data_IF_403409004691
#
_entry.id   IF_403409004691
#
_cell.length_a   1.000
_cell.length_b   1.000
_cell.length_c   1.000
_cell.angle_alpha   90.00
_cell.angle_beta   90.00
_cell.angle_gamma   90.00
#
_symmetry.space_group_name_H-M   'P 1'
#
loop_
_entity.id
_entity.type
_entity.pdbx_description
1 polymer ?
#
# COMPACT_ATOMS: atom_id res chain seq x y z
N UNK A 1 -63.69 -36.23 -102.43
CA UNK A 1 -63.55 -35.03 -101.72
C UNK A 1 -63.09 -35.01 -100.40
N UNK A 2 -61.61 -35.08 -100.37
CA UNK A 2 -60.51 -33.68 -101.12
C UNK A 2 -60.58 -32.95 -99.95
N UNK A 3 -59.51 -32.66 -99.70
CA UNK A 3 -57.88 -32.88 -99.98
C UNK A 3 -56.91 -32.97 -99.03
N UNK A 4 -55.35 -33.75 -99.73
CA UNK A 4 -54.55 -33.30 -98.78
C UNK A 4 -53.74 -32.35 -98.34
N UNK A 5 -52.67 -32.08 -98.06
CA UNK A 5 -51.31 -31.38 -98.01
C UNK A 5 -51.05 -30.44 -96.28
N UNK A 6 -50.10 -31.04 -94.98
CA UNK A 6 -48.98 -31.24 -95.24
C UNK A 6 -48.10 -30.00 -95.16
N UNK A 7 -47.16 -29.51 -93.98
CA UNK A 7 -45.82 -29.35 -93.73
C UNK A 7 -44.69 -29.17 -92.66
N UNK A 8 -43.31 -29.25 -92.81
CA UNK A 8 -42.39 -29.26 -91.55
C UNK A 8 -41.12 -28.77 -92.11
N UNK A 9 -40.44 -28.62 -91.31
CA UNK A 9 -39.56 -28.72 -90.12
C UNK A 9 -39.34 -26.88 -89.17
N UNK A 10 -39.02 -27.06 -87.50
CA UNK A 10 -38.32 -26.43 -87.04
C UNK A 10 -38.40 -24.96 -87.24
N UNK A 11 -37.23 -24.59 -86.42
CA UNK A 11 -36.55 -24.15 -84.87
C UNK A 11 -37.21 -23.35 -83.53
N UNK A 12 -36.74 -23.70 -82.72
CA UNK A 12 -36.11 -22.50 -81.92
C UNK A 12 -37.32 -21.59 -80.65
N UNK A 13 -36.81 -21.60 -79.36
CA UNK A 13 -36.36 -21.12 -78.21
C UNK A 13 -36.43 -22.05 -76.84
N UNK A 14 -35.14 -21.88 -76.11
CA UNK A 14 -34.79 -22.45 -75.02
C UNK A 14 -35.31 -21.57 -73.95
N UNK A 15 -36.66 -21.99 -73.58
CA UNK A 15 -37.06 -21.11 -72.80
C UNK A 15 -36.55 -21.59 -71.00
N UNK A 16 -35.67 -20.73 -71.05
CA UNK A 16 -34.80 -20.85 -69.08
C UNK A 16 -35.35 -21.13 -68.43
N UNK A 17 -35.69 -22.02 -67.55
CA UNK A 17 -35.94 -22.23 -66.40
C UNK A 17 -36.24 -21.61 -64.77
N UNK A 18 -37.22 -21.66 -64.46
CA UNK A 18 -37.16 -21.12 -63.31
C UNK A 18 -36.36 -20.43 -61.93
N UNK A 19 -35.50 -22.27 -62.17
CA UNK A 19 -34.30 -22.40 -61.23
C UNK A 19 -33.13 -21.76 -61.24
N UNK A 20 -33.10 -21.08 -62.48
CA UNK A 20 -32.23 -20.39 -62.97
C UNK A 20 -32.25 -18.79 -62.30
N UNK A 21 -33.34 -18.45 -62.68
CA UNK A 21 -33.51 -17.21 -61.90
C UNK A 21 -33.82 -17.06 -60.72
N UNK A 22 -33.83 -18.16 -59.86
CA UNK A 22 -33.67 -17.89 -58.50
C UNK A 22 -32.48 -17.88 -58.02
N UNK A 23 -31.39 -18.73 -58.66
CA UNK A 23 -30.08 -18.91 -58.59
C UNK A 23 -29.40 -17.26 -58.77
N UNK A 24 -29.49 -16.86 -60.03
CA UNK A 24 -29.30 -15.60 -59.89
C UNK A 24 -29.58 -14.60 -58.94
N UNK A 25 -30.47 -14.68 -57.98
CA UNK A 25 -31.00 -13.88 -56.91
C UNK A 25 -30.54 -14.30 -55.52
N UNK A 26 -30.47 -15.72 -55.53
CA UNK A 26 -29.75 -16.40 -54.24
C UNK A 26 -28.36 -16.33 -54.12
N UNK A 27 -27.35 -16.25 -55.20
CA UNK A 27 -26.19 -16.20 -55.21
C UNK A 27 -25.69 -14.88 -54.35
N UNK A 28 -26.28 -14.05 -55.02
CA UNK A 28 -25.92 -12.66 -54.18
C UNK A 28 -26.64 -12.32 -52.93
N UNK A 29 -27.61 -12.77 -52.45
CA UNK A 29 -27.93 -12.78 -51.14
C UNK A 29 -27.46 -13.71 -50.35
N UNK A 30 -27.25 -14.96 -50.95
CA UNK A 30 -26.61 -15.61 -50.02
C UNK A 30 -24.91 -15.47 -49.25
N UNK A 31 -23.97 -14.66 -50.10
CA UNK A 31 -22.47 -14.23 -50.29
C UNK A 31 -22.67 -12.99 -48.91
N UNK A 32 -23.91 -12.09 -49.44
CA UNK A 32 -24.39 -11.50 -48.25
C UNK A 32 -24.66 -11.63 -47.03
N UNK A 33 -25.33 -12.18 -46.44
CA UNK A 33 -25.70 -13.16 -45.61
C UNK A 33 -24.37 -14.19 -44.64
N UNK A 34 -23.62 -14.35 -45.92
CA UNK A 34 -21.81 -15.35 -45.27
C UNK A 34 -21.38 -13.96 -44.48
N UNK A 35 -21.36 -12.92 -45.31
CA UNK A 35 -20.63 -11.94 -45.04
C UNK A 35 -20.84 -10.81 -43.65
N UNK A 36 -22.50 -10.54 -43.32
CA UNK A 36 -23.18 -10.46 -42.20
C UNK A 36 -22.59 -11.34 -40.97
N UNK A 37 -22.66 -12.71 -41.15
CA UNK A 37 -22.42 -13.34 -40.72
C UNK A 37 -21.27 -13.57 -39.61
N UNK A 38 -20.20 -13.75 -40.66
CA UNK A 38 -18.68 -13.28 -40.21
C UNK A 38 -18.53 -11.96 -39.96
N UNK A 39 -19.17 -10.46 -40.22
CA UNK A 39 -19.47 -9.41 -39.37
C UNK A 39 -19.48 -9.62 -37.65
N UNK A 40 -20.81 -10.49 -37.97
CA UNK A 40 -21.88 -10.23 -36.13
C UNK A 40 -20.49 -11.14 -35.38
N UNK A 41 -20.09 -12.22 -35.94
CA UNK A 41 -19.35 -13.17 -35.23
C UNK A 41 -18.05 -12.58 -34.93
N UNK A 42 -17.29 -11.84 -35.63
CA UNK A 42 -16.12 -11.15 -35.77
C UNK A 42 -15.75 -9.96 -34.79
N UNK A 43 -17.57 -9.18 -34.38
CA UNK A 43 -17.56 -8.27 -33.60
C UNK A 43 -17.72 -8.51 -32.23
N UNK A 44 -18.50 -9.82 -32.06
CA UNK A 44 -18.54 -10.58 -30.71
C UNK A 44 -17.73 -10.96 -30.02
N UNK A 45 -16.95 -11.63 -31.10
CA UNK A 45 -15.33 -12.15 -30.45
C UNK A 45 -14.51 -11.46 -30.05
N UNK A 46 -14.86 -10.21 -31.10
CA UNK A 46 -13.50 -8.81 -31.02
C UNK A 46 -14.03 -8.06 -29.49
N UNK A 47 -15.15 -8.36 -29.26
CA UNK A 47 -15.60 -7.64 -28.01
C UNK A 47 -15.13 -8.64 -27.00
N UNK A 48 -14.80 -9.83 -26.55
CA UNK A 48 -14.33 -10.70 -25.58
C UNK A 48 -12.99 -10.90 -25.93
N UNK A 49 -12.12 -11.26 -26.87
CA UNK A 49 -10.90 -10.83 -27.09
C UNK A 49 -10.11 -9.73 -26.42
N UNK A 50 -10.49 -8.69 -27.34
CA UNK A 50 -10.08 -7.36 -26.94
C UNK A 50 -9.88 -6.84 -24.97
N UNK A 51 -11.33 -7.49 -24.31
CA UNK A 51 -11.38 -7.50 -23.10
C UNK A 51 -10.02 -8.08 -21.84
N UNK A 52 -9.79 -9.44 -22.90
CA UNK A 52 -8.96 -10.48 -22.30
C UNK A 52 -7.66 -9.68 -22.51
N UNK A 53 -7.15 -9.17 -23.90
CA UNK A 53 -5.74 -8.45 -24.30
C UNK A 53 -5.68 -7.51 -23.54
N UNK A 54 -6.71 -6.19 -23.04
CA UNK A 54 -6.89 -5.17 -22.54
C UNK A 54 -6.50 -6.11 -20.45
N UNK A 55 -6.80 -7.08 -20.18
CA UNK A 55 -6.31 -7.18 -18.88
C UNK A 55 -4.85 -7.73 -19.08
N UNK A 56 -4.69 -8.32 -19.79
CA UNK A 56 -2.96 -8.75 -20.11
C UNK A 56 -2.52 -7.50 -20.19
N UNK A 57 -2.31 -6.80 -21.05
CA UNK A 57 -1.77 -5.38 -21.32
C UNK A 57 -1.57 -5.13 -19.58
N UNK A 58 -2.70 -4.31 -19.09
CA UNK A 58 -2.55 -3.80 -17.51
C UNK A 58 -1.76 -5.09 -17.03
N UNK A 59 -1.82 -6.31 -16.50
CA UNK A 59 -1.18 -6.82 -15.77
C UNK A 59 0.06 -6.93 -16.11
N UNK A 60 0.67 -6.74 -17.56
CA UNK A 60 2.78 -6.52 -17.84
C UNK A 60 2.81 -5.54 -17.41
N UNK A 61 1.95 -4.46 -17.60
CA UNK A 61 2.49 -2.83 -17.37
C UNK A 61 2.93 -2.45 -15.61
N UNK A 62 1.91 -3.33 -14.81
CA UNK A 62 1.90 -3.47 -13.98
C UNK A 62 3.22 -4.67 -13.05
N UNK A 63 3.26 -5.27 -14.01
CA UNK A 63 5.07 -6.29 -13.55
C UNK A 63 5.75 -5.60 -13.75
N UNK A 64 5.77 -4.99 -15.52
CA UNK A 64 7.25 -3.94 -15.21
C UNK A 64 7.27 -2.63 -14.47
N UNK A 65 5.84 -2.18 -14.08
CA UNK A 65 6.38 -1.11 -13.02
C UNK A 65 6.78 -1.21 -11.75
N UNK A 66 6.22 -2.45 -11.38
CA UNK A 66 7.03 -2.68 -10.01
C UNK A 66 8.14 -3.61 -10.15
N UNK A 67 8.68 -4.38 -11.21
CA UNK A 67 10.10 -4.90 -11.50
C UNK A 67 11.14 -3.62 -11.66
N UNK A 68 10.86 -3.01 -12.16
CA UNK A 68 11.41 -1.33 -11.96
C UNK A 68 11.29 -0.75 -10.96
N UNK A 69 10.02 -0.57 -10.00
CA UNK A 69 10.25 -0.32 -8.81
C UNK A 69 10.92 -0.91 -7.66
N UNK A 70 11.37 -2.52 -7.68
CA UNK A 70 12.16 -3.04 -6.95
C UNK A 70 13.67 -2.99 -7.39
N UNK A 71 13.99 -2.76 -8.70
CA UNK A 71 15.02 -2.87 -9.21
C UNK A 71 15.53 -0.95 -8.58
N UNK A 72 15.26 0.08 -8.54
CA UNK A 72 15.26 0.95 -7.89
C UNK A 72 15.75 1.13 -6.64
N UNK A 73 14.75 0.61 -6.43
CA UNK A 73 14.54 0.49 -4.86
C UNK A 73 15.83 -0.44 -3.97
N UNK A 74 16.09 -1.32 -5.35
CA UNK A 74 17.65 -1.93 -4.59
C UNK A 74 18.52 -1.34 -4.86
N UNK A 75 18.79 -0.65 -6.06
CA UNK A 75 19.82 0.43 -6.41
C UNK A 75 19.86 0.96 -5.47
N UNK A 76 19.11 1.96 -4.68
CA UNK A 76 18.83 3.27 -3.84
C UNK A 76 19.32 2.32 -2.46
N UNK A 77 18.58 1.00 -2.00
CA UNK A 77 19.49 0.40 -1.09
C UNK A 77 20.89 0.33 -1.02
N UNK A 78 21.55 -0.10 -1.43
CA UNK A 78 22.98 -0.23 -2.17
C UNK A 78 23.63 0.93 -1.84
N UNK A 79 23.42 1.73 -2.76
CA UNK A 79 23.89 2.77 -2.60
C UNK A 79 24.30 3.85 -0.92
N UNK A 80 22.85 4.22 -0.29
CA UNK A 80 22.76 4.01 0.60
C UNK A 80 23.02 3.62 1.39
N UNK A 81 22.86 2.04 1.88
CA UNK A 81 23.81 0.53 2.89
C UNK A 81 25.70 1.80 2.91
N UNK A 82 26.01 1.53 1.52
CA UNK A 82 27.51 1.83 0.97
C UNK A 82 27.87 3.25 1.83
N UNK A 83 26.69 4.24 1.92
CA UNK A 83 27.28 5.71 2.62
C UNK A 83 26.69 5.44 4.02
N UNK A 84 26.04 4.88 4.44
CA UNK A 84 26.18 4.65 6.26
C UNK A 84 27.31 3.79 6.39
N UNK A 85 27.62 2.90 6.03
CA UNK A 85 29.01 2.31 6.29
C UNK A 85 30.37 3.07 6.08
N UNK A 86 30.39 3.70 5.02
CA UNK A 86 31.45 4.36 4.89
C UNK A 86 31.57 5.72 5.91
N UNK A 87 30.58 6.17 6.01
CA UNK A 87 30.15 7.71 6.45
C UNK A 87 30.41 7.26 8.35
N UNK A 88 29.23 6.68 8.79
CA UNK A 88 28.86 6.70 10.16
C UNK A 88 29.55 5.54 10.92
N UNK A 89 29.84 4.62 10.00
CA UNK A 89 30.21 3.16 10.54
C UNK A 89 32.03 3.32 11.07
N UNK A 90 32.34 3.27 9.78
CA UNK A 90 33.92 3.33 8.94
C UNK A 90 34.49 4.41 8.96
N UNK A 91 33.47 5.60 9.16
CA UNK A 91 34.57 6.91 9.65
C UNK A 91 35.69 6.69 10.17
N UNK A 92 37.26 7.89 9.44
CA UNK A 92 37.93 7.64 9.80
C UNK A 92 38.15 7.56 11.29
N UNK A 93 39.64 6.94 11.77
CA UNK A 93 39.48 6.88 13.14
C UNK A 93 39.78 8.16 13.83
N UNK A 94 39.18 8.58 14.83
CA UNK A 94 38.56 9.74 15.73
C UNK A 94 37.64 10.77 15.28
N UNK A 95 36.67 10.07 14.28
CA UNK A 95 35.56 10.97 13.51
C UNK A 95 35.02 11.46 14.82
N UNK A 96 34.30 12.33 15.45
CA UNK A 96 33.45 13.03 16.41
C UNK A 96 32.32 12.77 16.54
N UNK A 97 31.99 12.57 17.85
CA UNK A 97 30.30 12.18 18.07
C UNK A 97 29.40 12.93 17.12
N UNK A 98 29.54 14.78 16.74
CA UNK A 98 29.15 15.84 16.31
C UNK A 98 28.93 15.09 14.80
N UNK A 99 30.13 15.19 14.19
CA UNK A 99 30.38 14.66 13.01
C UNK A 99 29.55 13.31 12.49
N UNK A 100 29.51 12.12 13.24
CA UNK A 100 28.45 11.03 13.06
C UNK A 100 26.77 11.72 13.55
N UNK A 101 26.62 12.66 14.22
CA UNK A 101 25.00 13.02 13.95
C UNK A 101 25.01 13.70 12.73
N UNK A 102 25.32 14.84 12.63
CA UNK A 102 26.07 15.69 11.56
C UNK A 102 25.70 14.73 10.22
N UNK A 103 26.27 13.67 10.26
CA UNK A 103 26.02 12.63 8.81
C UNK A 103 24.77 11.78 9.34
N UNK A 104 24.10 11.37 10.25
CA UNK A 104 22.82 10.83 10.48
C UNK A 104 21.68 11.97 9.96
N UNK A 105 22.21 12.93 10.77
CA UNK A 105 20.72 14.16 10.45
C UNK A 105 20.88 14.49 8.52
N UNK A 106 22.02 14.68 8.03
CA UNK A 106 21.67 14.65 6.58
C UNK A 106 21.45 13.45 6.05
N UNK A 107 21.53 11.95 6.16
CA UNK A 107 21.10 10.79 5.69
C UNK A 107 19.36 10.50 6.27
N UNK A 108 18.85 11.35 7.45
CA UNK A 108 18.20 11.71 7.54
C UNK A 108 17.04 12.34 7.25
N UNK A 109 17.25 13.56 6.70
CA UNK A 109 16.25 14.11 6.16
C UNK A 109 16.86 13.96 4.70
N UNK A 110 17.11 13.23 3.67
CA UNK A 110 17.08 12.83 2.86
C UNK A 110 16.51 11.74 2.29
N UNK A 111 16.81 10.61 3.01
CA UNK A 111 16.04 9.28 2.95
C UNK A 111 14.91 8.45 4.11
N UNK A 112 14.25 9.52 4.56
CA UNK A 112 13.38 9.13 6.05
C UNK A 112 12.42 7.99 5.35
N UNK A 113 11.83 8.17 4.09
CA UNK A 113 11.14 7.09 3.46
C UNK A 113 11.55 5.83 3.26
N UNK A 114 12.67 6.06 3.52
CA UNK A 114 13.61 4.51 2.09
C UNK A 114 14.41 3.80 3.37
N UNK A 115 14.62 3.96 4.28
CA UNK A 115 15.58 3.47 5.81
C UNK A 115 14.82 3.63 6.78
N UNK A 116 14.87 2.17 7.21
CA UNK A 116 15.16 2.39 9.02
C UNK A 116 16.23 2.33 9.34
N UNK A 117 16.20 3.76 10.17
CA UNK A 117 17.03 4.75 11.00
C UNK A 117 17.00 4.46 12.60
N UNK A 118 16.14 4.00 12.86
CA UNK A 118 16.29 3.58 14.66
C UNK A 118 17.01 2.90 14.87
N UNK A 119 18.14 1.69 14.45
CA UNK A 119 19.22 1.33 14.82
C UNK A 119 20.64 2.23 15.03
N UNK A 120 20.57 3.48 14.20
CA UNK A 120 21.39 4.06 14.41
C UNK A 120 21.06 5.66 14.90
N UNK A 121 20.09 5.97 15.16
CA UNK A 121 19.76 6.92 16.60
C UNK A 121 20.15 6.01 18.04
N UNK A 122 19.56 4.95 17.73
CA UNK A 122 19.81 4.19 19.09
C UNK A 122 21.55 3.93 19.29
N UNK A 123 22.20 3.86 17.81
CA UNK A 123 23.71 3.47 18.18
C UNK A 123 23.94 4.92 18.21
N UNK A 124 24.07 6.03 18.44
CA UNK A 124 24.41 7.44 18.40
C UNK A 124 24.30 8.42 19.71
N UNK A 125 22.92 7.88 20.19
CA UNK A 125 22.21 7.89 21.67
C UNK A 125 23.43 7.23 22.62
N UNK A 126 23.67 5.94 22.35
CA UNK A 126 24.63 5.22 23.03
C UNK A 126 26.27 5.24 23.15
N UNK A 127 26.50 5.63 21.87
CA UNK A 127 27.72 6.25 21.81
C UNK A 127 27.58 7.70 22.86
N UNK A 128 26.59 8.36 22.22
CA UNK A 128 27.13 9.55 23.13
C UNK A 128 27.30 9.50 24.99
N UNK A 129 26.20 8.61 25.54
CA UNK A 129 26.39 7.98 26.74
C UNK A 129 27.68 7.61 27.25
N UNK A 130 28.40 6.59 26.45
CA UNK A 130 29.79 6.06 26.80
C UNK A 130 31.03 7.66 26.65
N UNK A 131 30.62 8.05 25.34
CA UNK A 131 32.11 8.68 24.66
C UNK A 131 32.08 10.17 25.32
N UNK A 132 30.89 10.54 25.49
CA UNK A 132 30.94 12.09 25.37
C UNK A 132 31.08 12.24 27.03
N UNK A 133 32.04 12.55 27.68
CA UNK A 133 32.27 13.07 29.38
C UNK A 133 31.86 14.13 29.63
N UNK A 134 31.61 15.50 28.65
CA UNK A 134 30.82 16.91 28.84
C UNK A 134 29.52 16.48 29.28
N UNK A 135 28.95 16.51 30.37
CA UNK A 135 27.62 16.28 30.94
C UNK A 135 26.60 17.19 29.82
N UNK A 136 27.06 18.65 29.74
CA UNK A 136 26.47 19.51 29.17
C UNK A 136 26.60 19.31 27.47
N UNK A 137 27.68 18.51 27.01
CA UNK A 137 27.40 18.10 25.42
C UNK A 137 27.12 17.14 25.33
N UNK A 138 26.93 15.82 26.05
CA UNK A 138 26.06 15.00 26.25
C UNK A 138 24.62 14.91 26.10
N UNK A 139 24.38 16.34 26.64
CA UNK A 139 22.44 16.59 27.21
C UNK A 139 22.43 17.39 25.56
N UNK A 140 22.91 18.15 24.82
CA UNK A 140 23.02 18.71 23.57
C UNK A 140 22.63 18.26 22.67
N UNK A 141 23.71 17.08 22.61
CA UNK A 141 24.01 15.96 21.58
C UNK A 141 22.70 14.96 21.97
N UNK A 142 21.88 14.74 22.91
CA UNK A 142 20.72 13.68 23.12
C UNK A 142 19.66 14.60 22.68
N UNK A 143 19.54 16.09 22.67
CA UNK A 143 18.49 16.41 22.31
C UNK A 143 18.68 16.68 20.64
N UNK A 144 19.79 17.64 20.24
CA UNK A 144 19.86 16.70 18.74
C UNK A 144 19.38 15.70 18.42
N UNK A 145 19.35 14.55 18.54
CA UNK A 145 19.00 13.60 18.07
C UNK A 145 17.52 13.18 18.18
N UNK A 146 16.91 13.87 19.00
CA UNK A 146 15.83 13.60 19.51
C UNK A 146 14.96 14.54 18.44
N UNK A 147 15.23 15.91 18.28
CA UNK A 147 15.22 16.98 17.95
C UNK A 147 14.56 16.49 15.88
N UNK A 148 15.91 15.94 15.28
CA UNK A 148 16.47 15.21 14.76
C UNK A 148 15.21 14.06 13.94
N UNK A 149 14.85 13.18 15.18
CA UNK A 149 13.92 12.21 15.05
C UNK A 149 12.46 12.85 14.85
N UNK A 150 12.11 14.08 16.10
CA UNK A 150 11.05 14.43 15.76
C UNK A 150 10.49 14.92 14.54
N UNK A 151 11.59 15.57 13.38
CA UNK A 151 11.34 16.20 12.44
C UNK A 151 11.12 15.43 11.35
N UNK A 152 12.11 14.07 11.30
CA UNK A 152 11.78 12.79 10.37
C UNK A 152 10.55 12.61 10.18
N UNK A 153 9.85 12.20 11.87
CA UNK A 153 8.60 11.77 12.05
C UNK A 153 7.51 12.86 11.60
N UNK A 154 7.60 13.97 11.71
CA UNK A 154 6.56 15.16 11.16
C UNK A 154 6.76 15.26 9.53
N UNK A 155 7.86 14.95 9.23
CA UNK A 155 8.29 14.55 7.63
C UNK A 155 6.87 13.54 7.56
N UNK A 156 7.23 12.14 7.97
CA UNK A 156 6.80 11.18 7.56
C UNK A 156 5.43 11.31 7.69
N UNK A 157 4.84 11.68 8.83
CA UNK A 157 3.59 12.29 9.02
C UNK A 157 2.73 13.46 8.30
N UNK A 158 3.39 14.52 7.07
CA UNK A 158 3.34 15.23 6.39
C UNK A 158 3.09 14.45 5.31
N UNK A 159 3.92 13.13 4.97
CA UNK A 159 3.48 13.01 3.42
C UNK A 159 2.42 11.63 4.27
N UNK A 160 1.70 11.41 5.05
CA UNK A 160 0.55 10.60 5.19
C UNK A 160 -0.56 11.58 5.17
N UNK A 161 -0.54 13.01 5.24
CA UNK A 161 -2.23 13.58 5.24
C UNK A 161 -3.22 13.59 3.97
N UNK A 162 -4.22 13.68 4.57
CA UNK A 162 -4.97 13.28 3.48
C UNK A 162 -5.19 11.62 3.46
N UNK A 163 -4.62 10.70 3.53
CA UNK A 163 -4.79 9.31 3.68
C UNK A 163 -4.68 8.71 4.87
N UNK A 164 -4.47 9.50 5.27
CA UNK A 164 -4.48 8.62 7.16
C UNK A 164 -5.40 9.21 8.12
N UNK A 165 -5.70 8.52 8.92
CA UNK A 165 -6.34 9.19 10.17
C UNK A 165 -5.56 9.07 11.62
N UNK A 166 -5.37 10.38 12.23
CA UNK A 166 -4.35 10.26 13.57
C UNK A 166 -5.62 10.67 14.23
N UNK A 167 -5.43 9.85 15.56
CA UNK A 167 -5.64 10.48 16.67
C UNK A 167 -4.79 10.52 17.65
N UNK A 168 -5.13 11.96 18.88
CA UNK A 168 -4.05 11.93 19.53
C UNK A 168 -4.59 11.94 20.76
N UNK A 169 -3.12 11.22 21.72
CA UNK A 169 -3.71 10.43 23.18
C UNK A 169 -2.07 11.25 23.71
N UNK A 170 -2.56 12.17 24.63
CA UNK A 170 -2.24 12.82 25.83
C UNK A 170 -2.76 12.41 27.27
N UNK A 171 -1.36 11.60 27.79
CA UNK A 171 -1.46 10.89 28.87
C UNK A 171 -1.18 11.53 30.04
N UNK A 172 -0.94 11.60 31.33
CA UNK A 172 -0.87 12.22 31.99
C UNK A 172 0.10 11.07 33.46
N UNK A 173 1.06 11.37 33.52
CA UNK A 173 1.55 9.94 34.72
C UNK A 173 1.54 10.74 36.09
N UNK A 174 1.28 11.80 36.44
CA UNK A 174 1.06 12.16 37.64
C UNK A 174 0.64 11.53 38.48
N UNK A 175 0.41 10.52 39.50
CA UNK A 175 -0.39 9.96 40.62
C UNK A 175 -1.15 10.73 41.04
N UNK A 176 -0.85 12.36 41.31
CA UNK A 176 -1.31 13.59 42.23
C UNK A 176 -2.29 14.33 41.20
N UNK A 177 -1.70 14.76 40.62
CA UNK A 177 -2.67 16.08 39.89
C UNK A 177 -3.52 15.37 38.25
N UNK A 178 -3.12 13.94 38.17
CA UNK A 178 -4.10 13.42 37.28
C UNK A 178 -4.62 11.92 37.81
N UNK A 179 -5.28 11.83 39.08
CA UNK A 179 -6.02 10.98 39.57
C UNK A 179 -7.42 10.62 39.14
N UNK A 180 -7.26 9.45 38.67
CA UNK A 180 -8.67 9.11 37.62
C UNK A 180 -8.70 8.65 35.85
N UNK A 181 -7.08 9.46 35.53
CA UNK A 181 -7.48 9.33 34.44
C UNK A 181 -6.85 7.55 33.78
N UNK A 182 -7.53 7.19 32.94
CA UNK A 182 -7.48 5.79 32.68
C UNK A 182 -5.99 5.67 31.85
N UNK A 183 -5.07 4.38 32.20
CA UNK A 183 -4.45 4.41 30.83
C UNK A 183 -4.25 3.91 30.03
N UNK A 184 -5.65 3.62 29.24
CA UNK A 184 -5.92 2.87 28.31
C UNK A 184 -6.44 4.22 27.63
N UNK A 185 -6.15 4.52 26.42
CA UNK A 185 -6.78 5.35 25.05
C UNK A 185 -7.79 4.48 23.88
N UNK A 186 -8.80 4.55 23.86
CA UNK A 186 -9.65 3.86 22.67
C UNK A 186 -10.00 4.80 21.80
N UNK A 187 -9.75 3.95 20.07
CA UNK A 187 -10.67 5.04 19.77
C UNK A 187 -11.06 4.03 18.14
N UNK A 188 -11.97 4.51 17.04
CA UNK A 188 -11.86 3.32 15.94
C UNK A 188 -11.70 4.24 14.91
N UNK A 189 -11.38 3.12 14.00
CA UNK A 189 -11.06 3.67 12.22
C UNK A 189 -12.17 2.62 11.58
N UNK A 190 -12.39 3.88 10.99
CA UNK A 190 -13.56 2.85 9.79
C UNK A 190 -12.99 2.84 7.85
N UNK A 191 -13.45 1.73 7.41
CA UNK A 191 -12.42 1.05 6.11
C UNK A 191 -13.84 0.71 5.76
N UNK A 192 -13.83 -0.23 4.26
CA UNK A 192 -14.01 -0.83 3.57
C UNK A 192 -13.76 -1.61 2.77
N UNK A 193 -14.10 -3.25 2.70
CA UNK A 193 -13.21 -4.11 2.10
C UNK A 193 -14.12 -4.27 0.66
N UNK A 194 -13.46 -4.66 -0.12
CA UNK A 194 -14.44 -4.76 -1.39
C UNK A 194 -14.93 -6.59 -1.10
N UNK A 195 -16.08 -7.07 -1.46
CA UNK A 195 -16.45 -8.33 -1.57
C UNK A 195 -16.79 -9.07 -2.58
N UNK A 196 -16.59 -8.35 -3.63
CA UNK A 196 -16.42 -9.12 -5.37
C UNK A 196 -17.96 -8.13 -6.16
N UNK A 197 -18.96 -7.94 -5.13
CA UNK A 197 -19.82 -7.47 -5.52
C UNK A 197 -20.48 -6.08 -5.18
N UNK A 198 -20.12 -5.65 -3.77
CA UNK A 198 -20.42 -4.86 -3.13
C UNK A 198 -19.44 -4.44 -1.90
N UNK A 199 -19.00 -2.86 -1.44
CA UNK A 199 -18.47 -2.87 -0.16
C UNK A 199 -18.66 -3.45 1.16
N UNK A 200 -17.84 -3.78 1.93
CA UNK A 200 -18.62 -4.16 3.11
C UNK A 200 -17.81 -3.27 4.11
N UNK A 201 -18.60 -2.54 4.89
CA UNK A 201 -17.87 -1.46 6.57
C UNK A 201 -17.11 -2.45 6.90
N UNK A 202 -15.71 -2.37 7.43
CA UNK A 202 -15.06 -2.47 8.71
C UNK A 202 -14.56 -1.71 9.49
N UNK A 203 -14.56 -2.37 10.76
CA UNK A 203 -13.94 -1.10 11.92
C UNK A 203 -13.23 -1.48 12.77
N UNK A 204 -12.26 -0.87 12.77
CA UNK A 204 -11.16 -1.07 13.41
C UNK A 204 -11.06 -0.70 14.85
N UNK A 205 -10.99 -1.51 15.68
CA UNK A 205 -11.14 -1.06 17.67
C UNK A 205 -10.10 -1.29 18.24
N UNK A 206 -9.61 0.35 18.07
CA UNK A 206 -8.47 0.17 18.65
C UNK A 206 -7.93 0.80 20.38
N UNK A 207 -7.38 -0.53 21.29
CA UNK A 207 -7.03 0.16 22.63
C UNK A 207 -5.46 0.35 22.61
N UNK A 208 -5.15 1.79 23.34
CA UNK A 208 -3.68 2.04 23.49
C UNK A 208 -3.64 2.01 25.22
N UNK A 209 -3.00 0.55 25.78
CA UNK A 209 -2.74 0.70 27.03
C UNK A 209 -1.22 0.64 27.47
N UNK A 210 -0.84 2.00 28.13
CA UNK A 210 0.50 1.97 29.38
C UNK A 210 0.54 1.11 29.98
N UNK A 211 1.53 0.57 30.25
CA UNK A 211 2.01 -0.81 30.70
C UNK A 211 3.15 -0.45 32.03
N UNK A 212 4.05 0.43 31.41
CA UNK A 212 5.28 0.85 32.02
C UNK A 212 5.39 2.46 31.98
N UNK A 213 6.40 3.14 32.23
CA UNK A 213 7.21 4.46 32.17
C UNK A 213 8.21 4.65 32.45
N UNK A 214 9.61 4.66 31.49
CA UNK A 214 10.76 4.86 31.97
C UNK A 214 11.53 6.57 32.09
N UNK A 215 11.07 7.38 32.74
CA UNK A 215 11.59 8.62 32.62
C UNK A 215 13.02 8.99 32.87
N UNK A 216 14.28 7.84 32.68
CA UNK A 216 15.41 8.15 32.80
C UNK A 216 15.85 7.75 30.99
N UNK A 217 14.55 7.31 30.69
CA UNK A 217 15.27 6.92 28.77
C UNK A 217 14.61 7.64 28.04
N UNK A 218 13.14 8.06 28.54
CA UNK A 218 12.13 8.13 28.25
C UNK A 218 11.74 7.65 27.10
N UNK A 219 11.35 6.47 27.36
CA UNK A 219 10.71 5.56 26.83
C UNK A 219 9.33 4.86 27.74
N UNK A 220 8.08 4.49 26.93
CA UNK A 220 7.10 3.49 27.35
C UNK A 220 7.18 2.64 27.16
N UNK A 221 6.35 1.43 27.75
CA UNK A 221 5.84 -0.05 27.29
C UNK A 221 4.45 -0.01 27.38
N UNK A 222 3.98 -0.42 25.87
CA UNK A 222 2.27 0.25 25.43
C UNK A 222 2.29 -1.42 24.96
N UNK A 223 1.01 -1.97 25.39
CA UNK A 223 0.19 -2.60 24.37
C UNK A 223 -0.65 -1.95 23.99
N UNK A 224 -0.58 -2.55 22.02
CA UNK A 224 -1.26 -2.33 21.19
C UNK A 224 -2.64 -3.51 21.04
N UNK A 225 -4.11 -3.57 21.46
CA UNK A 225 -5.52 -4.36 21.08
C UNK A 225 -5.78 -3.45 19.67
N UNK A 226 -5.61 -4.21 18.65
CA UNK A 226 -6.63 -3.97 17.47
C UNK A 226 -7.19 -5.08 17.31
N UNK A 227 -8.62 -4.77 17.08
CA UNK A 227 -9.72 -5.76 16.68
C UNK A 227 -10.38 -4.93 15.64
N UNK A 228 -10.33 -5.96 14.34
CA UNK A 228 -10.76 -5.65 13.16
C UNK A 228 -12.20 -6.57 13.22
N UNK A 229 -12.97 -5.49 12.64
CA UNK A 229 -14.89 -6.35 13.04
C UNK A 229 -15.11 -5.92 11.85
N UNK A 230 -15.75 -7.39 11.23
CA UNK A 230 -16.38 -7.53 10.46
C UNK A 230 -17.71 -8.06 10.13
N UNK A 231 -18.66 -7.41 9.18
CA UNK A 231 -19.85 -7.92 9.04
C UNK A 231 -20.34 -9.90 8.66
N UNK A 232 -20.55 -10.54 9.93
CA UNK A 232 -20.96 -11.74 9.70
C UNK A 232 -19.50 -12.93 9.61
N UNK A 233 -18.60 -12.02 10.47
CA UNK A 233 -17.44 -12.76 10.55
C UNK A 233 -16.91 -12.95 12.04
N UNK A 234 -16.13 -13.34 12.29
CA UNK A 234 -15.47 -13.62 13.51
C UNK A 234 -14.53 -12.17 14.00
N UNK A 235 -14.25 -11.38 14.68
CA UNK A 235 -13.48 -10.65 14.66
C UNK A 235 -12.16 -11.01 15.00
N UNK A 236 -10.91 -10.37 14.11
CA UNK A 236 -9.43 -10.67 13.82
C UNK A 236 -9.38 -9.35 14.76
N UNK A 237 -8.77 -10.31 15.87
CA UNK A 237 -7.48 -9.24 16.89
C UNK A 237 -6.33 -9.43 17.06
N UNK A 238 -4.90 -8.48 17.12
CA UNK A 238 -3.75 -8.76 17.13
C UNK A 238 -3.40 -7.42 18.27
N UNK A 239 -2.65 -8.50 18.92
CA UNK A 239 -2.31 -7.59 20.79
C UNK A 239 -0.82 -7.44 20.65
N UNK A 240 -0.38 -6.94 19.89
CA UNK A 240 1.57 -6.72 20.07
C UNK A 240 1.97 -5.93 21.42
N UNK A 241 2.58 -6.37 22.19
CA UNK A 241 2.90 -5.21 23.33
C UNK A 241 4.02 -5.17 23.37
N UNK A 242 4.97 -3.53 23.32
CA UNK A 242 5.91 -3.42 22.84
C UNK A 242 6.53 -1.47 23.39
N UNK A 243 7.90 -1.25 22.97
CA UNK A 243 8.45 0.00 23.93
C UNK A 243 8.37 0.97 22.77
N UNK A 244 7.73 2.23 22.92
CA UNK A 244 8.50 3.68 22.43
C UNK A 244 8.92 4.21 23.07
N UNK A 245 9.92 4.67 22.23
CA UNK A 245 10.44 5.98 22.33
C UNK A 245 10.57 7.30 21.92
N UNK A 246 11.70 8.11 20.99
CA UNK A 246 11.35 9.24 20.16
C UNK A 246 11.53 8.36 18.40
N UNK A 247 12.30 7.51 18.51
CA UNK A 247 13.27 6.78 17.55
C UNK A 247 12.47 5.97 16.78
N UNK A 248 10.75 5.43 16.77
CA UNK A 248 9.97 4.61 16.19
C UNK A 248 9.15 6.06 14.75
N UNK A 249 9.22 5.30 13.86
CA UNK A 249 9.11 6.13 13.05
C UNK A 249 7.85 5.47 12.40
N UNK A 250 6.59 6.34 11.92
CA UNK A 250 5.27 5.24 11.77
C UNK A 250 5.16 4.64 10.19
N UNK A 251 5.67 5.43 9.32
CA UNK A 251 5.88 4.29 8.32
C UNK A 251 6.42 2.97 8.04
N UNK A 252 7.59 2.82 9.29
CA UNK A 252 8.68 1.62 9.37
C UNK A 252 8.53 0.67 10.75
N UNK A 253 8.09 1.25 11.53
CA UNK A 253 7.56 0.79 13.12
C UNK A 253 5.85 0.97 13.07
N UNK A 254 5.38 0.10 12.66
CA UNK A 254 3.55 -0.09 12.04
C UNK A 254 3.36 -1.67 12.59
N UNK A 255 2.21 -2.12 12.85
CA UNK A 255 1.04 -2.91 12.76
C UNK A 255 0.48 -3.35 11.76
N UNK A 256 0.71 -4.26 11.13
CA UNK A 256 0.00 -4.59 9.96
C UNK A 256 -1.41 -5.13 10.04
N UNK A 257 -2.62 -4.64 9.48
CA UNK A 257 -3.62 -5.08 9.79
C UNK A 257 -4.41 -5.76 8.27
N UNK A 258 -5.57 -6.27 8.23
CA UNK A 258 -6.74 -6.64 7.22
C UNK A 258 -6.39 -5.30 6.35
N UNK A 259 -6.95 -5.42 4.85
CA UNK A 259 -7.17 -4.79 3.99
C UNK A 259 -5.75 -4.08 3.47
N UNK A 260 -4.23 -4.21 3.68
CA UNK A 260 -3.27 -3.50 3.51
C UNK A 260 -3.02 -2.51 4.43
N UNK A 261 -3.70 -2.56 5.64
CA UNK A 261 -3.96 -1.18 6.58
C UNK A 261 -3.25 -1.41 7.31
N UNK A 262 -2.45 -0.18 8.13
CA UNK A 262 -1.06 -0.03 8.98
C UNK A 262 -2.00 1.21 10.11
N UNK A 263 -1.52 0.12 11.53
CA UNK A 263 -1.29 1.18 12.78
C UNK A 263 -0.15 1.73 12.94
N UNK A 264 0.39 2.62 13.39
CA UNK A 264 1.42 2.99 13.98
C UNK A 264 1.42 4.03 15.25
N UNK A 265 2.20 3.46 16.63
CA UNK A 265 1.94 4.37 17.19
C UNK A 265 3.36 5.10 17.99
N UNK A 266 3.68 6.48 18.11
CA UNK A 266 4.56 7.24 17.89
C UNK A 266 4.56 8.44 19.33
N UNK A 267 5.28 8.49 19.84
CA UNK A 267 5.64 9.40 20.77
C UNK A 267 6.07 11.09 20.11
N UNK A 268 5.03 11.91 20.62
CA UNK A 268 5.51 13.57 20.32
C UNK A 268 6.55 14.08 21.04
N UNK A 269 5.74 14.30 22.41
CA UNK A 269 6.39 14.81 23.43
C UNK A 269 6.61 13.81 24.39
N UNK A 270 7.84 14.13 25.42
CA UNK A 270 7.70 13.20 27.05
C UNK A 270 8.13 14.60 27.73
N UNK A 271 7.21 15.22 28.48
CA UNK A 271 7.66 16.21 29.40
C UNK A 271 7.56 15.85 30.69
N UNK A 272 9.05 15.55 31.44
CA UNK A 272 9.04 15.25 32.78
C UNK A 272 9.14 16.03 33.66
N UNK A 273 8.65 17.50 33.36
CA UNK A 273 8.48 18.46 34.28
C UNK A 273 7.02 18.77 34.68
N UNK A 274 6.14 18.59 33.67
CA UNK A 274 4.18 18.51 33.42
C UNK A 274 4.28 17.30 33.75
N UNK A 275 4.92 16.21 33.63
CA UNK A 275 4.75 14.76 33.75
C UNK A 275 3.56 14.36 32.82
N UNK A 276 3.28 14.87 31.40
CA UNK A 276 2.48 14.47 30.14
C UNK A 276 3.53 13.83 29.56
N UNK A 277 2.33 12.67 28.64
CA UNK A 277 3.62 12.45 27.71
C UNK A 277 2.58 12.51 26.38
N UNK A 278 2.82 12.78 25.03
CA UNK A 278 1.90 13.10 24.02
C UNK A 278 2.31 11.89 22.94
N UNK A 279 1.38 11.22 22.24
CA UNK A 279 1.31 10.31 21.65
C UNK A 279 0.39 10.47 20.53
N UNK A 280 0.97 9.76 19.39
CA UNK A 280 0.11 10.05 18.13
C UNK A 280 -0.13 8.30 17.54
N UNK A 281 -1.63 8.44 17.36
CA UNK A 281 -1.69 6.78 16.67
C UNK A 281 -2.36 7.06 15.09
N UNK A 282 -1.54 6.70 14.47
CA UNK A 282 -1.72 6.77 13.11
C UNK A 282 -2.28 5.99 12.25
N UNK A 283 -3.09 5.98 11.74
CA UNK A 283 -4.26 4.92 11.18
C UNK A 283 -3.68 5.47 9.52
N UNK A 284 -3.06 4.43 8.24
CA UNK A 284 -3.08 4.54 7.05
C UNK A 284 -2.80 3.83 6.66
N UNK A 285 -3.30 3.71 4.88
CA UNK A 285 -3.04 2.58 3.49
C UNK A 285 -0.99 1.86 3.70
N UNK A 286 -1.05 0.88 3.68
CA UNK A 286 -0.12 0.28 3.50
C UNK A 286 0.87 0.69 2.12
N UNK A 287 0.20 0.93 1.53
CA UNK A 287 0.86 1.75 0.43
C UNK A 287 1.44 2.86 0.45
N UNK A 288 1.63 3.89 1.72
CA UNK A 288 2.31 4.19 1.86
C UNK A 288 3.62 4.10 3.52
N UNK A 289 3.13 3.00 3.79
CA UNK A 289 4.50 2.70 4.30
C UNK A 289 5.76 2.25 3.73
N UNK A 290 7.35 2.08 4.48
CA UNK A 290 8.31 1.91 4.16
C UNK A 290 9.04 1.43 2.99
N UNK A 291 9.53 1.36 1.68
CA UNK A 291 9.80 0.30 1.15
C UNK A 291 10.99 -0.77 1.45
N UNK A 292 10.67 -1.23 2.43
CA UNK A 292 10.99 -2.37 3.34
C UNK A 292 10.34 -3.39 2.60
N UNK A 293 8.81 -3.20 2.97
CA UNK A 293 8.03 -4.63 3.24
C UNK A 293 7.57 -5.11 1.73
N UNK A 294 7.74 -6.09 1.20
CA UNK A 294 7.14 -7.09 -0.01
C UNK A 294 6.00 -6.97 0.03
N UNK A 295 4.41 -6.48 -1.14
CA UNK A 295 3.50 -6.53 -0.96
C UNK A 295 3.50 -7.97 -0.74
N UNK A 296 1.95 -8.56 0.01
CA UNK A 296 1.90 -10.21 -0.19
C UNK A 296 1.25 -10.39 -1.17
N UNK A 297 1.27 -11.68 -1.34
CA UNK A 297 0.31 -12.26 -2.47
C UNK A 297 -1.35 -12.07 -2.94
N UNK A 298 -1.45 -12.43 -1.47
CA UNK A 298 -2.74 -11.94 -1.88
C UNK A 298 -3.26 -10.82 -1.71
N UNK A 299 -2.99 -9.28 -1.20
CA UNK A 299 -3.16 -8.05 -1.48
C UNK A 299 -2.77 -8.21 -2.89
N UNK A 300 -1.55 -8.91 -3.74
CA UNK A 300 -1.96 -8.21 -5.18
C UNK A 300 -2.48 -9.25 -5.65
N UNK A 301 -2.86 -10.04 -5.65
CA UNK A 301 -4.00 -10.80 -5.92
C UNK A 301 -5.99 -10.07 -5.91
N UNK A 302 -6.05 -9.71 -5.03
CA UNK A 302 -7.14 -8.69 -4.49
C UNK A 302 -7.22 -7.64 -5.21
N UNK A 303 -6.16 -6.83 -5.50
CA UNK A 303 -5.93 -5.69 -6.73
C UNK A 303 -5.39 -6.28 -8.04
N UNK A 304 -5.64 -7.54 -8.16
CA UNK A 304 -5.33 -7.86 -9.59
C UNK A 304 -6.17 -8.41 -10.45
N UNK A 305 -7.57 -8.95 -9.46
CA UNK A 305 -8.64 -9.67 -9.67
C UNK A 305 -9.79 -8.85 -9.50
N UNK A 306 -10.33 -7.90 -10.83
CA UNK A 306 -12.09 -7.21 -10.80
C UNK A 306 -12.59 -7.95 -10.80
N UNK A 307 -13.74 -8.46 -10.04
CA UNK A 307 -14.43 -9.53 -9.48
C UNK A 307 -14.44 -10.57 -10.59
N UNK A 308 -13.85 -11.45 -10.23
CA UNK A 308 -14.66 -12.70 -11.16
C UNK A 308 -16.42 -12.85 -10.67
N UNK A 309 -16.85 -12.02 -11.77
CA UNK A 309 -18.20 -11.90 -11.41
C UNK A 309 -19.24 -13.46 -11.95
N UNK A 310 -19.86 -14.35 -11.09
CA UNK A 310 -19.84 -16.13 -10.93
C UNK A 310 -20.60 -16.16 -12.00
N UNK A 311 -19.96 -17.10 -12.83
CA UNK A 311 -20.73 -18.13 -13.37
C UNK A 311 -21.68 -18.52 -12.92
N UNK A 312 -22.95 -18.03 -12.75
CA UNK A 312 -23.95 -19.05 -12.27
C UNK A 312 -24.28 -19.38 -13.69
N UNK A 313 -23.95 -21.17 -13.41
CA UNK A 313 -24.84 -22.06 -14.39
C UNK A 313 -26.37 -22.38 -13.63
#
# INVERSE_FOLDING_TARGET
MGTEETVNPQPGHHKRDFWDKANIILGPVATLMTAVTIALVSYIASGYLNKNQENEAKTRLYTELMSRREESESALRKDMFTSIINSILSGPQGSSIDEKILQLELLAYNFHESLNLTPLFTYLDRRNVIETKDRKLRLAYKERLYNMSREVTNKQIASLEGVSSIEKFNYCYDTINCAGMDQTFSCTFQDSVFNGNHWDSITHVVRLTILNIDTINLSLEVRLNICTQMPGKEDKCANPAFTIDFFEFPMIDNTRLINDRRCAVVMRDFDTTNKFIEMDLIFFPGSHSSLKERPYYDDIVAKLLPGRGGLKN
#
